data_IF_180784805403
#
_entry.id   IF_180784805403
#
_cell.length_a   1.000
_cell.length_b   1.000
_cell.length_c   1.000
_cell.angle_alpha   90.00
_cell.angle_beta   90.00
_cell.angle_gamma   90.00
#
_symmetry.space_group_name_H-M   'P 1'
#
loop_
_entity.id
_entity.type
_entity.pdbx_description
1 polymer ?
#
# COMPACT_ATOMS: atom_id res chain seq x y z
N UNK A 1 -6.19 2.20 -10.78
CA UNK A 1 -7.22 2.01 -9.27
C UNK A 1 -7.13 0.75 -9.05
N UNK A 2 -7.19 0.56 -7.61
CA UNK A 2 -7.65 -0.96 -7.60
C UNK A 2 -9.31 -1.20 -7.55
N UNK A 3 -10.34 -2.35 -7.38
CA UNK A 3 -11.37 -2.14 -6.49
C UNK A 3 -11.31 -3.64 -6.04
N UNK A 4 -12.26 -3.89 -4.92
CA UNK A 4 -12.28 -5.25 -4.38
C UNK A 4 -13.91 -5.42 -4.21
N UNK A 5 -14.02 -7.03 -3.63
CA UNK A 5 -15.21 -7.08 -3.33
C UNK A 5 -15.86 -7.06 -2.08
N UNK A 6 -17.11 -5.90 -2.09
CA UNK A 6 -17.56 -6.14 -0.70
C UNK A 6 -19.23 -7.05 -0.45
N UNK A 7 -19.35 -7.48 -0.48
CA UNK A 7 -20.90 -8.38 0.07
C UNK A 7 -21.19 -8.37 -2.09
N UNK A 8 -22.10 -8.45 -2.50
CA UNK A 8 -22.65 -8.44 -3.94
C UNK A 8 -21.80 -7.24 -4.60
N UNK A 9 -21.54 -6.19 -4.20
CA UNK A 9 -20.83 -5.01 -4.55
C UNK A 9 -19.53 -4.98 -4.67
N UNK A 10 -18.66 -4.36 -6.05
CA UNK A 10 -17.44 -3.62 -6.39
C UNK A 10 -17.43 -2.17 -5.80
N UNK A 11 -16.45 -2.05 -5.20
CA UNK A 11 -15.59 -0.63 -4.33
C UNK A 11 -14.02 -0.56 -4.87
N UNK A 12 -14.22 0.58 -4.69
CA UNK A 12 -13.09 1.50 -4.63
C UNK A 12 -12.05 1.14 -3.52
N UNK A 13 -10.92 0.13 -3.57
CA UNK A 13 -9.77 -0.01 -2.46
C UNK A 13 -8.89 1.12 -2.24
N UNK A 14 -8.29 0.91 -3.56
CA UNK A 14 -7.13 2.45 -3.44
C UNK A 14 -7.24 3.24 -4.66
N UNK A 15 -6.71 4.38 -4.77
CA UNK A 15 -6.32 5.39 -5.95
C UNK A 15 -5.13 5.59 -5.98
N UNK A 16 -4.58 5.48 -7.24
CA UNK A 16 -3.80 6.63 -7.68
C UNK A 16 -3.98 7.62 -8.13
N UNK A 17 -2.86 8.76 -8.01
CA UNK A 17 -2.59 10.26 -8.11
C UNK A 17 -3.72 10.63 -9.08
N UNK A 18 -3.57 9.94 -10.25
CA UNK A 18 -4.72 10.38 -11.60
C UNK A 18 -6.13 10.40 -10.85
N UNK A 19 -6.60 9.16 -10.74
CA UNK A 19 -7.98 8.57 -10.10
C UNK A 19 -8.48 9.76 -9.40
N UNK A 20 -7.35 9.87 -7.72
CA UNK A 20 -7.60 11.21 -7.01
C UNK A 20 -8.29 12.62 -8.02
N UNK A 21 -7.06 12.88 -8.79
CA UNK A 21 -7.51 14.09 -9.24
C UNK A 21 -9.04 14.20 -10.44
N UNK A 22 -9.41 13.29 -10.59
CA UNK A 22 -10.63 12.72 -10.67
C UNK A 22 -11.78 12.46 -10.11
N UNK A 23 -11.69 13.44 -8.70
CA UNK A 23 -12.50 13.12 -7.27
C UNK A 23 -12.90 11.96 -6.95
N UNK A 24 -12.60 10.82 -7.51
CA UNK A 24 -12.98 9.36 -7.11
C UNK A 24 -12.39 9.25 -5.70
N UNK A 25 -13.11 8.47 -5.15
CA UNK A 25 -13.09 8.27 -3.13
C UNK A 25 -12.92 6.82 -3.00
N UNK A 26 -12.22 6.30 -2.09
CA UNK A 26 -12.10 5.45 -1.52
C UNK A 26 -13.48 4.62 -1.05
N UNK A 27 -13.64 3.70 -0.77
CA UNK A 27 -15.22 2.74 -0.97
C UNK A 27 -16.10 3.69 -2.12
N UNK A 28 -15.74 4.06 -3.11
CA UNK A 28 -16.90 4.87 -3.77
C UNK A 28 -17.08 3.28 -4.91
N UNK A 29 -18.22 3.54 -5.39
CA UNK A 29 -19.17 2.23 -6.17
C UNK A 29 -18.26 1.91 -7.47
N UNK A 30 -17.83 1.08 -8.35
CA UNK A 30 -17.12 1.02 -9.18
C UNK A 30 -18.01 1.23 -10.65
N UNK A 31 -19.57 1.00 -10.63
CA UNK A 31 -20.44 1.58 -11.22
C UNK A 31 -20.41 3.19 -11.23
N UNK A 32 -20.32 3.82 -10.38
CA UNK A 32 -20.55 5.39 -10.25
C UNK A 32 -19.52 5.91 -10.66
N UNK A 33 -18.24 5.03 -10.11
CA UNK A 33 -16.39 5.52 -11.17
C UNK A 33 -16.86 5.64 -12.46
N UNK A 34 -17.46 4.51 -12.92
CA UNK A 34 -17.26 4.33 -14.29
C UNK A 34 -18.53 5.04 -14.94
N UNK A 35 -19.49 5.26 -14.36
CA UNK A 35 -20.13 6.24 -14.88
C UNK A 35 -20.12 7.98 -15.08
N UNK A 36 -19.07 8.07 -13.82
CA UNK A 36 -18.22 9.79 -13.79
C UNK A 36 -17.34 9.43 -15.53
N UNK A 37 -16.39 8.40 -15.14
CA UNK A 37 -15.11 8.63 -16.04
C UNK A 37 -15.24 7.00 -17.14
N UNK A 38 -15.53 6.88 -18.32
CA UNK A 38 -15.64 5.69 -18.45
C UNK A 38 -14.49 5.04 -19.06
N UNK A 39 -13.51 5.39 -19.25
CA UNK A 39 -12.18 5.52 -20.10
C UNK A 39 -11.12 4.88 -18.48
N UNK A 40 -11.41 5.01 -17.68
CA UNK A 40 -10.90 4.62 -16.57
C UNK A 40 -10.29 3.12 -16.03
N UNK A 41 -9.25 3.16 -15.58
CA UNK A 41 -8.67 1.73 -15.73
C UNK A 41 -8.92 1.43 -14.43
N UNK A 42 -9.25 0.08 -14.35
CA UNK A 42 -9.93 -0.48 -12.78
C UNK A 42 -9.17 -2.24 -12.83
N UNK A 43 -7.92 -2.45 -11.95
CA UNK A 43 -7.55 -3.50 -11.78
C UNK A 43 -8.24 -3.98 -10.52
N UNK A 44 -8.22 -5.80 -10.11
CA UNK A 44 -9.44 -6.44 -9.01
C UNK A 44 -7.87 -5.89 -8.05
N UNK A 45 -8.01 -6.51 -7.23
CA UNK A 45 -7.18 -6.17 -5.57
C UNK A 45 -6.74 -7.67 -5.77
N UNK A 46 -5.62 -7.85 -5.41
CA UNK A 46 -4.84 -9.21 -5.39
C UNK A 46 -4.20 -9.68 -3.83
N UNK A 47 -4.98 -9.96 -3.11
CA UNK A 47 -4.36 -9.59 -1.53
C UNK A 47 -3.53 -10.54 -1.16
N UNK A 48 -3.05 -11.51 -2.30
CA UNK A 48 -2.08 -12.71 -1.64
C UNK A 48 -1.02 -12.09 -2.60
N UNK A 49 -0.78 -11.01 -3.87
CA UNK A 49 0.33 -10.93 -4.69
C UNK A 49 0.97 -9.01 -3.46
N UNK A 50 -0.11 -8.58 -2.94
CA UNK A 50 0.56 -7.83 -2.02
C UNK A 50 0.54 -8.29 -0.67
N UNK A 51 0.70 -9.08 -0.23
CA UNK A 51 0.88 -10.10 0.96
C UNK A 51 2.61 -10.65 0.18
N UNK A 52 2.59 -11.06 -0.67
CA UNK A 52 4.10 -11.90 -1.31
C UNK A 52 4.85 -10.35 -1.54
N UNK A 53 4.47 -9.50 -1.56
CA UNK A 53 5.44 -8.02 -1.58
C UNK A 53 5.50 -7.60 -0.17
N UNK A 54 4.91 -7.60 0.29
CA UNK A 54 5.27 -6.82 2.05
C UNK A 54 6.10 -7.82 2.37
N UNK A 55 5.67 -9.11 2.25
CA UNK A 55 6.96 -9.61 2.62
C UNK A 55 8.56 -9.79 1.90
N UNK A 56 8.60 -9.84 0.84
CA UNK A 56 9.69 -9.38 -0.13
C UNK A 56 10.37 -7.97 0.54
N UNK A 57 9.39 -7.34 1.01
CA UNK A 57 10.09 -5.62 1.27
C UNK A 57 10.25 -5.93 3.15
N UNK A 58 9.51 -6.75 3.79
CA UNK A 58 10.00 -7.41 4.84
C UNK A 58 11.58 -7.96 4.71
N UNK A 59 11.92 -8.78 4.22
CA UNK A 59 13.08 -9.04 4.03
C UNK A 59 14.09 -8.40 3.32
N UNK A 60 13.90 -7.11 2.42
CA UNK A 60 14.88 -6.42 2.17
C UNK A 60 15.10 -5.23 3.49
N UNK A 61 14.14 -5.00 4.31
CA UNK A 61 14.46 -4.26 5.30
C UNK A 61 15.46 -4.71 6.60
N UNK A 62 15.60 -6.21 6.48
CA UNK A 62 17.11 -6.53 7.26
C UNK A 62 17.98 -5.92 6.92
N UNK A 63 18.32 -4.74 6.27
CA UNK A 63 19.55 -3.96 6.10
C UNK A 63 19.35 -2.93 7.45
N UNK A 64 18.35 -2.58 7.74
CA UNK A 64 17.96 -1.31 8.45
C UNK A 64 17.77 -1.99 10.26
N UNK A 65 17.21 -3.17 10.07
CA UNK A 65 16.83 -3.83 11.53
C UNK A 65 16.83 -5.40 11.17
N UNK A 66 17.16 -5.91 12.25
CA UNK A 66 16.49 -7.74 12.44
C UNK A 66 15.40 -8.04 12.63
N UNK A 67 14.71 -6.47 13.18
CA UNK A 67 12.98 -6.62 14.03
C UNK A 67 11.93 -6.06 13.27
N UNK A 68 11.90 -6.93 11.68
CA UNK A 68 10.82 -6.37 11.02
C UNK A 68 9.78 -7.09 10.99
N UNK A 69 8.74 -6.79 11.09
CA UNK A 69 7.38 -7.60 11.16
C UNK A 69 5.78 -6.44 9.92
N UNK A 70 5.75 -7.66 9.48
CA UNK A 70 4.11 -6.89 8.39
C UNK A 70 3.48 -6.29 9.96
N UNK A 71 2.85 -4.95 9.40
CA UNK A 71 1.70 -4.20 9.63
C UNK A 71 0.53 -4.48 8.91
N UNK A 72 -0.59 -5.12 9.40
CA UNK A 72 -1.82 -5.81 8.51
C UNK A 72 -1.74 -5.69 7.06
N UNK A 73 -2.31 -4.97 6.17
CA UNK A 73 -2.13 -5.63 4.93
C UNK A 73 -1.78 -4.57 3.86
N UNK A 74 -1.09 -3.50 4.42
CA UNK A 74 -0.38 -2.56 3.90
C UNK A 74 0.75 -1.76 4.28
N UNK A 75 1.59 -2.78 5.91
CA UNK A 75 2.33 -1.81 6.35
C UNK A 75 3.82 -2.79 6.53
N UNK A 76 4.54 -2.32 6.78
CA UNK A 76 5.64 -2.52 7.72
C UNK A 76 6.24 -2.04 9.06
N UNK A 77 6.30 -2.96 10.01
CA UNK A 77 6.95 -2.38 11.28
C UNK A 77 8.45 -2.64 11.39
N UNK A 78 9.06 -1.01 12.21
CA UNK A 78 10.48 -1.85 12.18
C UNK A 78 10.98 -1.00 13.48
N UNK A 79 11.39 -2.02 14.62
CA UNK A 79 12.15 -1.86 15.45
C UNK A 79 13.71 -1.60 15.26
N UNK A 80 14.17 0.39 15.08
CA UNK A 80 15.16 0.43 15.23
C UNK A 80 16.23 0.62 16.29
N UNK A 81 15.61 0.19 17.38
CA UNK A 81 15.96 0.67 18.43
C UNK A 81 17.74 -0.04 18.51
N UNK A 82 18.90 0.89 18.94
CA UNK A 82 19.92 0.03 18.94
C UNK A 82 20.66 0.26 17.36
N UNK A 83 19.88 0.03 16.34
CA UNK A 83 20.81 0.44 15.38
C UNK A 83 21.17 1.48 14.33
N UNK A 84 19.97 2.69 14.57
CA UNK A 84 20.38 3.93 13.90
C UNK A 84 21.77 4.26 14.11
N UNK A 85 22.34 4.42 15.48
CA UNK A 85 23.51 4.64 15.47
C UNK A 85 24.36 4.08 13.94
N UNK A 86 24.43 3.18 13.11
CA UNK A 86 24.97 2.34 12.15
C UNK A 86 24.88 2.86 11.05
N UNK A 87 24.06 4.64 10.79
CA UNK A 87 23.35 5.01 10.37
C UNK A 87 23.87 6.65 10.07
N UNK A 88 24.64 6.80 11.95
CA UNK A 88 25.15 8.20 11.85
C UNK A 88 23.26 9.11 12.42
N UNK A 89 22.67 8.25 13.22
CA UNK A 89 20.88 8.66 13.80
C UNK A 89 19.98 8.80 12.97
N UNK A 90 18.78 8.22 13.43
CA UNK A 90 17.29 8.51 13.27
C UNK A 90 17.11 8.79 11.71
N UNK A 91 17.65 10.01 11.72
CA UNK A 91 17.37 10.98 10.79
C UNK A 91 18.40 10.70 9.96
N UNK A 92 19.33 10.36 9.59
CA UNK A 92 20.12 10.08 8.73
C UNK A 92 20.15 8.67 8.01
N UNK A 93 19.50 7.91 8.86
CA UNK A 93 18.30 6.61 8.38
C UNK A 93 17.37 7.01 7.93
N UNK A 94 16.33 7.97 8.06
CA UNK A 94 15.67 7.92 7.29
C UNK A 94 15.87 8.26 5.40
N UNK A 95 17.46 8.80 5.22
CA UNK A 95 17.57 9.60 3.97
C UNK A 95 18.51 8.14 3.12
N UNK A 96 18.34 6.89 3.70
CA UNK A 96 19.21 5.76 3.08
C UNK A 96 18.08 4.78 2.27
#
# INVERSE_FOLDING_TARGET
MISHRQGNAQRISALDQRAEALHLKRDMGIADARAMHPSIDIVEADPEADRRLLEGLADWCDRYTPLVALDSIDGLFLDVTGCTHLFGGERAMLDE
#
